data_IF_617967946320
#
_entry.id   IF_617967946320
#
_cell.length_a   1.000
_cell.length_b   1.000
_cell.length_c   1.000
_cell.angle_alpha   90.00
_cell.angle_beta   90.00
_cell.angle_gamma   90.00
#
_symmetry.space_group_name_H-M   'P 1'
#
loop_
_entity.id
_entity.type
_entity.pdbx_description
1 polymer ?
#
# COMPACT_ATOMS: atom_id res chain seq x y z
N UNK A 1 -14.53 22.83 3.37
CA UNK A 1 -14.88 21.06 3.67
C UNK A 1 -13.37 20.49 3.03
N UNK A 2 -12.34 20.50 3.26
CA UNK A 2 -11.18 19.41 2.55
C UNK A 2 -11.80 18.27 2.87
N UNK A 3 -11.58 18.03 1.35
CA UNK A 3 -12.14 16.77 0.47
C UNK A 3 -11.53 15.85 1.02
N UNK A 4 -11.57 14.27 1.90
CA UNK A 4 -10.50 13.29 2.57
C UNK A 4 -10.00 12.53 1.43
N UNK A 5 -8.60 13.05 1.70
CA UNK A 5 -7.86 11.92 0.72
C UNK A 5 -7.64 10.70 0.54
N UNK A 6 -8.15 10.64 -0.46
CA UNK A 6 -8.13 9.03 -0.91
C UNK A 6 -6.99 8.71 -0.86
N UNK A 7 -6.49 7.84 -0.07
CA UNK A 7 -5.21 7.33 0.24
C UNK A 7 -5.41 6.31 -1.10
N UNK A 8 -4.27 6.01 -1.67
CA UNK A 8 -4.49 4.72 -2.53
C UNK A 8 -4.09 3.32 -1.94
N UNK A 9 -4.99 2.44 -2.57
CA UNK A 9 -4.99 0.82 -1.49
C UNK A 9 -3.75 0.52 -1.08
N UNK A 10 -2.73 0.09 -2.23
CA UNK A 10 -0.97 0.19 -2.06
C UNK A 10 -0.55 0.73 -0.59
N UNK A 11 -0.61 1.64 -0.60
CA UNK A 11 -0.12 2.88 0.62
C UNK A 11 -0.65 2.37 1.91
N UNK A 12 -2.37 2.05 2.27
CA UNK A 12 -2.88 1.95 3.12
C UNK A 12 -2.47 0.43 3.24
N UNK A 13 -2.42 -0.55 2.45
CA UNK A 13 -1.74 -1.82 2.63
C UNK A 13 -0.09 -1.81 3.45
N UNK A 14 0.37 -0.70 2.61
CA UNK A 14 1.98 -0.37 3.35
C UNK A 14 1.77 0.01 5.19
N UNK A 15 0.79 0.89 5.22
CA UNK A 15 0.41 1.48 6.65
C UNK A 15 0.02 0.43 7.53
N UNK A 16 -0.89 -0.38 7.53
CA UNK A 16 -1.37 -1.73 7.68
C UNK A 16 -0.15 -2.17 8.47
N UNK A 17 1.05 -2.81 7.14
CA UNK A 17 1.90 -3.45 7.69
C UNK A 17 2.86 -3.09 8.65
N UNK A 18 2.62 -1.78 9.04
CA UNK A 18 3.23 -1.45 9.94
C UNK A 18 2.63 -0.63 11.28
N UNK A 19 0.93 -0.70 11.20
CA UNK A 19 0.49 -0.88 12.53
C UNK A 19 0.07 0.86 12.65
N UNK A 20 0.22 1.49 11.72
CA UNK A 20 0.38 3.02 11.70
C UNK A 20 -1.06 3.55 10.75
N UNK A 21 -0.93 4.64 10.90
CA UNK A 21 -2.36 5.39 9.89
C UNK A 21 -1.63 5.90 8.30
N UNK A 22 -1.89 6.39 7.42
CA UNK A 22 -1.21 6.68 6.34
C UNK A 22 -0.41 8.25 6.43
N UNK A 23 -1.23 8.85 7.43
CA UNK A 23 -0.49 10.25 7.87
C UNK A 23 0.64 10.24 8.88
N UNK A 24 0.22 9.04 9.75
CA UNK A 24 1.48 8.76 10.65
C UNK A 24 2.96 7.85 10.02
N UNK A 25 2.41 7.13 8.80
CA UNK A 25 3.72 6.52 8.38
C UNK A 25 4.70 7.69 7.00
N UNK A 26 3.63 8.40 6.27
CA UNK A 26 3.93 9.80 6.19
C UNK A 26 4.89 10.57 6.76
N UNK A 27 4.65 10.99 7.83
CA UNK A 27 5.86 11.41 8.89
C UNK A 27 6.84 10.50 9.42
N UNK A 28 6.65 9.54 9.95
CA UNK A 28 7.67 8.44 9.74
C UNK A 28 8.37 8.64 9.10
N UNK A 29 8.55 8.27 7.83
CA UNK A 29 9.32 8.12 6.53
C UNK A 29 9.65 9.20 5.79
N UNK A 30 9.21 10.48 6.76
CA UNK A 30 9.69 11.81 6.09
C UNK A 30 11.36 11.77 6.92
N UNK A 31 10.94 11.47 8.29
CA UNK A 31 12.17 11.50 8.77
C UNK A 31 13.60 10.32 8.82
N UNK A 32 12.76 9.20 8.17
CA UNK A 32 13.66 7.92 8.18
C UNK A 32 14.02 8.04 6.38
N UNK A 33 13.71 8.97 5.51
CA UNK A 33 14.07 8.79 4.57
C UNK A 33 14.29 9.77 3.89
N UNK A 34 15.19 10.72 4.84
CA UNK A 34 14.89 12.88 4.20
C UNK A 34 15.37 12.57 2.63
N UNK A 35 14.61 13.22 2.13
CA UNK A 35 14.99 13.93 0.31
C UNK A 35 13.90 12.52 -0.27
N UNK A 36 13.74 11.43 0.25
CA UNK A 36 13.31 10.24 -0.32
C UNK A 36 11.66 10.26 -0.35
N UNK A 37 10.68 10.84 -1.47
CA UNK A 37 9.38 11.01 -1.21
C UNK A 37 9.00 9.53 -1.03
N UNK A 38 8.31 9.25 -0.28
CA UNK A 38 7.34 7.76 -0.77
C UNK A 38 9.13 6.32 -0.60
N UNK A 39 10.19 6.55 -0.41
CA UNK A 39 11.09 5.44 -0.59
C UNK A 39 10.78 4.36 0.01
N UNK A 40 10.45 4.96 1.44
CA UNK A 40 10.04 3.27 1.97
C UNK A 40 8.91 2.49 1.57
N UNK A 41 7.42 3.24 0.91
CA UNK A 41 7.00 2.77 0.36
C UNK A 41 7.58 2.09 -0.55
N UNK A 42 8.30 2.70 -1.59
CA UNK A 42 8.49 2.11 -3.06
C UNK A 42 9.37 0.71 -3.10
N UNK A 43 10.15 0.60 -1.62
CA UNK A 43 11.02 -0.07 -1.23
C UNK A 43 9.94 -1.46 -1.05
N UNK A 44 9.26 -1.26 -0.24
CA UNK A 44 8.20 -2.04 0.41
C UNK A 44 7.97 -2.57 -1.02
N UNK A 45 6.60 -1.62 -1.31
CA UNK A 45 5.95 -2.70 -2.72
C UNK A 45 6.69 -3.19 -3.65
N UNK A 46 8.21 -3.02 -4.11
CA UNK A 46 9.16 -3.85 -4.52
C UNK A 46 9.02 -4.75 -4.59
N UNK A 47 9.45 -5.44 -2.83
CA UNK A 47 9.56 -6.46 -2.31
C UNK A 47 8.23 -7.48 -2.63
N UNK A 48 6.90 -6.71 -2.03
CA UNK A 48 5.57 -7.52 -2.23
C UNK A 48 5.41 -7.94 -3.33
N UNK A 49 6.19 -7.25 -4.73
CA UNK A 49 5.47 -7.45 -6.18
C UNK A 49 6.44 -9.01 -6.32
N UNK A 50 7.51 -8.95 -5.94
CA UNK A 50 8.74 -10.04 -5.85
C UNK A 50 8.15 -11.30 -5.40
N UNK A 51 7.56 -11.25 -3.90
CA UNK A 51 6.40 -12.12 -3.81
C UNK A 51 5.62 -12.60 -4.43
N UNK A 52 4.35 -11.76 -5.06
CA UNK A 52 3.32 -12.29 -5.27
C UNK A 52 3.71 -12.87 -6.73
N UNK A 53 4.67 -12.51 -7.63
CA UNK A 53 5.44 -13.09 -8.70
C UNK A 53 5.68 -14.89 -8.07
N UNK A 54 6.58 -14.49 -7.41
CA UNK A 54 7.07 -15.98 -6.74
C UNK A 54 5.73 -16.87 -6.36
N UNK A 55 5.17 -16.20 -6.06
CA UNK A 55 3.62 -17.42 -4.97
C UNK A 55 3.15 -17.35 -6.19
N UNK A 56 2.55 -16.87 -7.30
CA UNK A 56 1.30 -17.35 -8.21
C UNK A 56 2.20 -16.99 -9.90
N UNK A 57 3.46 -17.23 -9.84
CA UNK A 57 3.81 -17.25 -11.65
C UNK A 57 3.18 -15.71 -12.67
N UNK A 58 2.66 -15.32 -11.83
CA UNK A 58 2.25 -13.76 -12.43
C UNK A 58 3.73 -13.22 -13.51
N UNK A 59 3.53 -12.40 -14.66
CA UNK A 59 4.05 -12.16 -15.10
C UNK A 59 4.08 -10.41 -14.40
N UNK A 60 5.21 -10.07 -13.82
CA UNK A 60 5.76 -8.92 -13.11
C UNK A 60 5.14 -7.70 -13.81
N UNK A 61 5.38 -7.83 -15.20
CA UNK A 61 4.51 -6.67 -15.98
C UNK A 61 3.19 -6.07 -15.97
N UNK A 62 2.64 -7.63 -15.54
CA UNK A 62 0.91 -7.41 -15.23
C UNK A 62 0.63 -7.49 -13.91
N UNK A 63 1.51 -7.56 -13.17
CA UNK A 63 1.32 -7.46 -11.62
C UNK A 63 0.29 -5.87 -11.34
N UNK A 64 0.72 -4.91 -12.03
CA UNK A 64 0.33 -3.52 -11.66
C UNK A 64 -0.88 -3.57 -12.43
N UNK A 65 -1.41 -4.10 -13.47
CA UNK A 65 -2.70 -3.67 -14.30
C UNK A 65 -3.64 -4.63 -14.15
N UNK A 66 -3.73 -5.76 -13.59
CA UNK A 66 -4.98 -6.53 -13.29
C UNK A 66 -5.57 -6.65 -11.91
N UNK A 67 -5.07 -5.56 -10.98
CA UNK A 67 -5.76 -5.67 -9.68
C UNK A 67 -5.43 -6.71 -8.52
N UNK A 68 -5.36 -8.26 -8.97
CA UNK A 68 -4.94 -9.28 -8.27
C UNK A 68 -3.93 -8.96 -7.45
N UNK A 69 -2.84 -8.22 -7.49
CA UNK A 69 -1.79 -7.80 -6.74
C UNK A 69 -2.48 -7.11 -5.70
N UNK A 70 -3.39 -6.28 -6.06
CA UNK A 70 -4.54 -5.09 -4.95
C UNK A 70 -5.00 -6.16 -3.78
N UNK A 71 -5.59 -7.17 -4.23
CA UNK A 71 -6.65 -8.44 -3.45
C UNK A 71 -6.02 -9.03 -2.94
N UNK A 72 -4.27 -9.05 -3.10
CA UNK A 72 -3.63 -10.25 -2.60
C UNK A 72 -3.02 -9.50 -1.33
N UNK A 73 -2.98 -8.19 -1.71
CA UNK A 73 -2.29 -7.37 -0.46
C UNK A 73 -2.83 -6.82 0.54
N UNK A 74 -4.56 -6.83 0.38
CA UNK A 74 -5.73 -6.57 0.94
C UNK A 74 -5.69 -7.43 1.68
N UNK A 75 -5.45 -9.03 1.11
CA UNK A 75 -5.71 -10.32 1.74
C UNK A 75 -5.04 -10.82 3.16
N UNK A 76 -3.02 -9.73 2.97
CA UNK A 76 -2.64 -9.75 3.90
C UNK A 76 -2.49 -8.90 4.92
N UNK A 77 -2.60 -7.41 4.32
CA UNK A 77 -2.58 -6.29 4.66
C UNK A 77 -4.07 -5.42 5.08
N UNK A 78 -5.17 -6.16 4.83
CA UNK A 78 -6.28 -5.31 4.51
C UNK A 78 -7.39 -5.38 5.75
N UNK A 79 -6.59 -5.50 6.73
CA UNK A 79 -7.71 -6.00 7.67
C UNK A 79 -8.47 -4.48 8.40
N UNK A 80 -7.26 -3.42 7.62
CA UNK A 80 -8.32 -2.20 8.03
C UNK A 80 -8.59 -1.64 6.93
N UNK A 81 -8.98 -2.28 5.65
CA UNK A 81 -9.53 -1.57 4.43
C UNK A 81 -11.02 -1.88 4.61
N UNK A 82 -11.39 -2.89 5.36
CA UNK A 82 -12.97 -3.60 5.85
C UNK A 82 -13.52 -2.38 6.22
N UNK A 83 -13.06 -1.49 7.58
CA UNK A 83 -13.32 -0.68 8.46
C UNK A 83 -12.97 0.91 8.16
N UNK A 84 -12.53 1.11 7.21
CA UNK A 84 -12.81 2.56 6.96
C UNK A 84 -13.74 2.81 5.76
N UNK A 85 -14.25 3.37 5.96
CA UNK A 85 -15.90 3.51 5.47
C UNK A 85 -15.22 4.40 3.91
N UNK A 86 -15.14 3.19 2.87
CA UNK A 86 -15.33 3.43 1.47
C UNK A 86 -16.65 4.41 1.17
N UNK A 87 -16.92 5.69 1.68
CA UNK A 87 -17.79 6.66 1.18
C UNK A 87 -17.86 6.69 -0.15
N UNK A 88 -18.36 5.83 -1.40
CA UNK A 88 -18.94 6.03 -2.08
C UNK A 88 -19.61 7.37 -2.39
N UNK A 89 -19.46 8.20 -2.91
CA UNK A 89 -20.61 9.39 -3.32
C UNK A 89 -21.72 9.09 -4.36
#
# INVERSE_FOLDING_TARGET
MSTPTTWNPRFLAYAQSRGLTPEQVREADRVAFPGGRFAGFICWNSARVREFVAETGADRSDVTSFGVYDAWLAARFGAAQLELPLEVA
#
